data_IF_648974555370
#
_entry.id   IF_648974555370
#
_cell.length_a   1.000
_cell.length_b   1.000
_cell.length_c   1.000
_cell.angle_alpha   90.00
_cell.angle_beta   90.00
_cell.angle_gamma   90.00
#
_symmetry.space_group_name_H-M   'P 1'
#
loop_
_entity.id
_entity.type
_entity.pdbx_description
1 polymer ?
#
# COMPACT_ATOMS: atom_id res chain seq x y z
N UNK A 1 14.89 -3.99 34.78
CA UNK A 1 15.20 -3.13 33.67
C UNK A 1 15.74 -1.73 33.62
N UNK A 2 17.20 -1.72 33.13
CA UNK A 2 17.77 -0.47 33.14
C UNK A 2 17.50 0.54 32.31
N UNK A 3 17.97 1.65 32.41
CA UNK A 3 18.21 2.60 30.86
C UNK A 3 19.00 2.08 30.27
N UNK A 4 19.95 1.48 30.36
CA UNK A 4 20.58 1.19 29.48
C UNK A 4 20.01 0.23 28.11
N UNK A 5 19.42 -1.10 29.16
CA UNK A 5 18.45 -2.28 28.67
C UNK A 5 17.78 -1.99 27.93
N UNK A 6 16.79 -0.52 28.26
CA UNK A 6 15.60 0.25 27.46
C UNK A 6 16.33 0.35 25.93
N UNK A 7 17.54 1.50 26.16
CA UNK A 7 17.89 2.28 25.22
C UNK A 7 18.46 1.19 24.17
N UNK A 8 18.76 0.04 24.15
CA UNK A 8 19.61 -0.62 23.81
C UNK A 8 18.43 -1.70 23.19
N UNK A 9 17.34 -2.17 23.39
CA UNK A 9 16.17 -2.85 22.91
C UNK A 9 15.39 -2.05 22.35
N UNK A 10 15.70 -0.66 22.65
CA UNK A 10 13.53 -0.08 22.62
C UNK A 10 13.83 -0.47 20.42
N UNK A 11 12.76 -0.91 20.42
CA UNK A 11 11.93 -0.92 18.79
C UNK A 11 10.73 -0.47 18.99
N UNK A 12 10.14 -1.20 19.40
CA UNK A 12 8.28 -1.40 19.34
C UNK A 12 8.13 -2.29 20.73
N UNK A 13 6.69 -1.98 21.03
CA UNK A 13 5.60 -2.11 22.22
C UNK A 13 4.94 -3.37 21.97
N UNK A 14 4.95 -4.02 22.94
CA UNK A 14 5.58 -3.88 24.16
C UNK A 14 7.63 -4.39 24.17
N UNK A 15 8.18 -3.69 24.91
CA UNK A 15 9.62 -4.06 24.16
C UNK A 15 9.87 -5.38 24.45
N UNK A 16 9.28 -6.25 25.40
CA UNK A 16 9.35 -7.85 25.63
C UNK A 16 8.90 -8.54 24.61
N UNK A 17 8.34 -8.39 23.94
CA UNK A 17 7.48 -9.02 22.90
C UNK A 17 7.02 -7.88 22.05
N UNK A 18 7.28 -7.41 21.12
CA UNK A 18 6.79 -6.54 20.43
C UNK A 18 5.63 -6.77 19.66
N UNK A 19 4.55 -5.60 19.10
CA UNK A 19 3.42 -6.30 18.31
C UNK A 19 3.40 -6.88 16.80
N UNK A 20 4.98 -6.03 15.90
CA UNK A 20 5.67 -7.23 14.83
C UNK A 20 6.91 -7.08 15.22
N UNK A 21 7.23 -8.01 14.31
CA UNK A 21 8.88 -8.18 14.24
C UNK A 21 9.69 -7.00 13.49
N UNK A 22 11.09 -7.62 14.23
CA UNK A 22 12.22 -6.53 13.10
C UNK A 22 11.73 -6.57 11.27
N UNK A 23 11.81 -5.86 10.82
CA UNK A 23 11.87 -6.25 8.98
C UNK A 23 13.90 -6.52 8.54
N UNK A 24 14.07 -6.92 7.21
CA UNK A 24 13.05 -6.47 6.24
C UNK A 24 11.75 -8.00 6.47
N UNK A 25 10.99 -7.69 5.41
CA UNK A 25 9.43 -9.21 5.36
C UNK A 25 9.84 -9.37 3.99
N UNK A 26 9.88 -11.04 4.00
CA UNK A 26 9.77 -11.56 2.66
C UNK A 26 8.11 -12.17 2.82
N UNK A 27 7.71 -12.24 1.29
CA UNK A 27 6.60 -12.52 0.72
C UNK A 27 6.60 -13.40 -0.31
N UNK A 28 5.80 -14.43 0.17
CA UNK A 28 5.81 -15.93 -1.03
C UNK A 28 4.51 -15.76 -1.31
N UNK A 29 4.58 -15.82 -2.87
CA UNK A 29 3.00 -15.68 -3.66
C UNK A 29 1.99 -15.02 -3.60
N UNK A 30 2.60 -13.91 -3.29
CA UNK A 30 1.72 -12.13 -2.97
C UNK A 30 0.96 -12.03 -4.42
N UNK A 31 -0.06 -12.49 -4.08
CA UNK A 31 -1.36 -11.80 -5.33
C UNK A 31 -1.82 -10.73 -4.91
N UNK A 32 -1.90 -10.21 -6.66
CA UNK A 32 -2.10 -8.65 -6.70
C UNK A 32 -3.20 -8.94 -7.37
N UNK A 33 -4.41 -7.99 -7.43
CA UNK A 33 -5.11 -7.92 -8.57
C UNK A 33 -5.40 -5.38 -8.55
N UNK A 34 -4.89 -5.02 -9.84
CA UNK A 34 -4.39 -3.99 -9.61
C UNK A 34 -5.62 -3.35 -10.95
N UNK A 35 -6.45 -2.34 -10.67
CA UNK A 35 -7.46 -1.55 -11.41
C UNK A 35 -6.66 -0.63 -11.45
N UNK A 36 -6.75 0.18 -12.43
CA UNK A 36 -6.03 1.56 -12.58
C UNK A 36 -7.11 2.10 -13.46
N UNK A 37 -7.55 3.41 -12.85
CA UNK A 37 -8.27 4.11 -13.22
C UNK A 37 -8.38 5.61 -13.16
N UNK A 38 -8.86 6.42 -14.29
CA UNK A 38 -8.86 8.18 -14.08
C UNK A 38 -10.04 8.29 -12.93
N UNK A 39 -9.33 9.61 -12.31
CA UNK A 39 -10.26 10.25 -11.62
C UNK A 39 -10.36 11.89 -11.75
N UNK A 40 -10.86 12.41 -11.00
CA UNK A 40 -10.69 13.98 -10.84
C UNK A 40 -9.45 14.97 -10.90
N UNK A 41 -8.80 15.28 -11.58
CA UNK A 41 -7.69 15.72 -10.98
C UNK A 41 -7.60 16.87 -10.18
N UNK A 42 -8.02 17.17 -9.97
CA UNK A 42 -8.46 18.90 -8.69
C UNK A 42 -8.74 18.08 -7.64
N UNK A 43 -9.48 17.01 -7.20
CA UNK A 43 -9.58 16.35 -6.21
C UNK A 43 -8.60 15.27 -6.21
N UNK A 44 -7.63 14.66 -6.86
CA UNK A 44 -6.63 13.89 -7.11
C UNK A 44 -5.32 14.86 -6.57
N UNK A 45 -4.93 15.94 -6.92
CA UNK A 45 -4.23 16.81 -6.51
C UNK A 45 -4.12 17.39 -5.05
N UNK A 46 -5.42 17.72 -4.23
CA UNK A 46 -5.86 18.12 -2.87
C UNK A 46 -5.25 16.74 -2.07
N UNK A 47 -4.92 15.37 -2.74
CA UNK A 47 -5.00 13.77 -2.18
C UNK A 47 -3.22 14.14 -1.44
N UNK A 48 -2.22 14.77 -2.55
CA UNK A 48 -0.83 14.52 -2.81
C UNK A 48 -0.32 15.43 -1.66
N UNK A 49 0.61 15.00 -0.76
CA UNK A 49 1.14 16.03 -0.02
C UNK A 49 2.68 16.35 -0.82
N UNK A 50 2.68 17.71 -0.77
CA UNK A 50 4.06 18.12 -1.29
C UNK A 50 5.17 17.56 -0.19
N UNK A 51 6.39 17.71 -1.25
CA UNK A 51 6.77 18.14 -2.57
C UNK A 51 6.64 17.28 -3.25
N UNK A 52 5.42 16.14 -3.51
CA UNK A 52 5.57 15.02 -4.46
C UNK A 52 4.55 15.89 -5.35
N UNK A 53 4.76 15.47 -6.57
CA UNK A 53 4.22 16.12 -7.40
C UNK A 53 3.23 15.33 -8.45
N UNK A 54 1.94 15.46 -8.86
CA UNK A 54 1.06 14.58 -10.01
C UNK A 54 1.38 14.50 -10.78
N UNK A 55 1.52 12.75 -11.80
CA UNK A 55 2.18 13.05 -13.00
C UNK A 55 0.44 13.17 -13.84
N UNK A 56 0.00 12.69 -13.41
CA UNK A 56 -1.86 11.92 -14.58
C UNK A 56 -2.89 11.90 -13.74
N UNK A 57 -3.85 12.53 -14.38
CA UNK A 57 -5.03 11.72 -12.84
C UNK A 57 -5.53 10.78 -12.52
N UNK A 58 -4.66 9.96 -12.53
CA UNK A 58 -4.92 8.44 -12.19
C UNK A 58 -4.72 7.93 -10.80
N UNK A 59 -5.14 6.77 -10.96
CA UNK A 59 -5.22 6.03 -9.31
C UNK A 59 -5.49 4.30 -9.38
N UNK A 60 -4.29 3.61 -9.10
CA UNK A 60 -3.83 2.08 -8.82
C UNK A 60 -4.92 1.73 -7.83
N UNK A 61 -6.20 1.25 -7.44
CA UNK A 61 -6.96 0.56 -6.65
C UNK A 61 -6.28 -0.70 -6.22
N UNK A 62 -5.74 -1.43 -5.28
CA UNK A 62 -5.21 -2.48 -5.44
C UNK A 62 -5.95 -3.46 -4.46
N UNK A 63 -6.09 -5.20 -4.99
CA UNK A 63 -6.60 -5.82 -3.81
C UNK A 63 -5.58 -6.85 -3.58
N UNK A 64 -4.90 -7.05 -2.48
CA UNK A 64 -4.00 -8.01 -2.09
C UNK A 64 -4.27 -9.38 -1.70
N UNK A 65 -3.76 -10.63 -1.59
CA UNK A 65 -3.48 -11.51 -0.69
C UNK A 65 -2.23 -11.77 -0.68
N UNK A 66 -1.78 -12.27 0.47
CA UNK A 66 -0.60 -12.51 1.29
C UNK A 66 -0.71 -14.35 1.71
N UNK A 67 -0.72 -14.60 0.98
CA UNK A 67 -0.74 -16.51 1.94
C UNK A 67 0.68 -16.65 2.59
N UNK A 68 1.39 -16.17 2.44
CA UNK A 68 2.68 -16.52 3.32
C UNK A 68 3.84 -15.13 3.60
N UNK A 69 3.78 -14.70 4.29
CA UNK A 69 4.61 -13.20 5.19
C UNK A 69 5.78 -13.77 5.90
N UNK A 70 6.86 -13.41 6.05
CA UNK A 70 7.89 -13.49 7.33
C UNK A 70 7.29 -12.48 8.78
N UNK A 71 6.89 -13.40 9.30
CA UNK A 71 6.61 -13.13 11.02
C UNK A 71 5.10 -12.28 10.94
N UNK A 72 3.92 -12.07 9.93
CA UNK A 72 2.69 -12.12 10.05
C UNK A 72 1.88 -13.24 9.36
N UNK A 73 2.40 -14.01 8.24
CA UNK A 73 1.23 -15.47 8.18
C UNK A 73 0.63 -14.69 6.94
N UNK A 74 -0.85 -15.10 6.87
CA UNK A 74 -1.28 -14.93 6.06
C UNK A 74 -2.03 -13.59 6.60
N UNK A 75 -2.61 -13.03 5.34
CA UNK A 75 -3.71 -11.38 5.53
C UNK A 75 -3.54 -10.36 4.20
N UNK A 76 -4.91 -9.99 4.27
CA UNK A 76 -5.40 -8.80 2.83
C UNK A 76 -5.09 -8.09 2.84
N UNK A 77 -4.73 -6.91 1.90
CA UNK A 77 -4.64 -5.69 1.85
C UNK A 77 -5.66 -5.12 1.01
N UNK A 78 -6.06 -4.27 0.70
CA UNK A 78 -6.71 -2.85 -0.21
C UNK A 78 -6.12 -2.31 0.06
N UNK A 79 -6.36 -1.01 -1.28
CA UNK A 79 -5.90 0.59 -1.33
C UNK A 79 -5.26 1.46 -2.34
N UNK A 80 -5.63 2.53 -1.99
CA UNK A 80 -5.12 3.10 -3.52
C UNK A 80 -3.69 3.61 -3.35
N UNK A 81 -3.18 3.50 -4.47
CA UNK A 81 -2.02 3.94 -4.94
C UNK A 81 -1.78 5.42 -6.02
N UNK A 82 -1.09 6.30 -6.22
CA UNK A 82 -1.46 7.50 -6.87
C UNK A 82 -0.02 7.60 -7.25
N UNK A 83 0.12 7.65 -8.95
CA UNK A 83 1.45 7.86 -9.38
C UNK A 83 1.96 9.31 -9.28
N UNK A 84 3.15 9.41 -8.67
CA UNK A 84 3.99 10.55 -8.51
C UNK A 84 5.12 10.99 -8.87
N UNK A 85 5.70 11.53 -8.87
CA UNK A 85 7.03 11.88 -8.96
C UNK A 85 7.83 12.66 -7.56
N UNK A 86 8.94 12.65 -7.13
CA UNK A 86 9.39 13.17 -6.33
C UNK A 86 11.17 14.05 -6.80
N UNK A 87 11.45 15.14 -7.13
CA UNK A 87 12.67 15.65 -7.65
C UNK A 87 12.64 15.01 -8.77
N UNK A 88 11.75 14.59 -9.79
CA UNK A 88 11.87 14.26 -11.14
C UNK A 88 11.94 12.31 -11.05
N UNK A 89 12.04 11.83 -10.04
CA UNK A 89 12.19 10.31 -9.68
C UNK A 89 10.69 10.00 -9.84
N UNK A 90 9.93 8.87 -10.55
CA UNK A 90 8.68 8.51 -10.67
C UNK A 90 8.50 7.52 -9.42
N UNK A 91 7.45 7.34 -9.08
CA UNK A 91 6.61 6.57 -8.18
C UNK A 91 5.60 6.47 -7.49
N UNK A 92 5.22 6.03 -6.61
CA UNK A 92 4.06 5.55 -6.37
C UNK A 92 3.66 6.08 -4.72
N UNK A 93 2.43 6.88 -4.59
CA UNK A 93 2.15 7.55 -3.75
C UNK A 93 1.34 7.01 -2.75
N UNK A 94 1.73 5.79 -1.64
CA UNK A 94 0.61 5.05 -1.19
C UNK A 94 -0.65 5.91 0.04
N UNK A 95 -1.82 6.10 -1.01
CA UNK A 95 -2.33 6.98 -0.22
C UNK A 95 -3.70 6.43 1.10
N UNK A 96 -4.46 5.61 0.75
CA UNK A 96 -4.84 4.81 1.53
C UNK A 96 -4.41 3.51 1.69
N UNK A 97 -4.84 3.05 2.96
CA UNK A 97 -4.63 0.97 3.08
C UNK A 97 -5.71 0.07 3.90
N UNK A 98 -6.48 -0.20 3.23
CA UNK A 98 -6.68 -1.08 4.94
C UNK A 98 -6.06 -2.77 4.46
N UNK A 99 -5.91 -3.52 5.89
CA UNK A 99 -6.12 -4.60 5.91
C UNK A 99 -6.73 -5.52 7.15
N UNK A 100 -6.72 -6.62 7.25
CA UNK A 100 -7.55 -7.99 8.09
C UNK A 100 -6.79 -8.25 9.24
N UNK A 101 -5.50 -8.00 9.27
CA UNK A 101 -4.41 -8.22 10.22
C UNK A 101 -4.03 -6.91 11.13
N UNK A 102 -3.77 -7.55 12.33
CA UNK A 102 -3.13 -6.30 13.48
C UNK A 102 -1.61 -6.12 13.48
N UNK A 103 -0.85 -6.95 13.35
CA UNK A 103 0.51 -7.14 13.58
C UNK A 103 1.17 -6.00 12.45
N UNK A 104 0.86 -6.12 11.11
CA UNK A 104 1.00 -5.68 9.72
C UNK A 104 0.54 -4.17 9.88
N UNK A 105 -0.84 -3.75 10.45
CA UNK A 105 -1.22 -2.83 10.73
C UNK A 105 0.17 -1.75 11.53
N UNK A 106 0.51 -2.21 12.65
CA UNK A 106 1.45 -1.99 13.43
C UNK A 106 2.58 -1.68 13.11
N UNK A 107 3.38 -2.68 12.78
CA UNK A 107 4.63 -2.43 11.88
C UNK A 107 4.62 -1.59 11.16
N UNK A 108 3.96 -1.68 9.81
CA UNK A 108 3.46 -0.45 8.92
C UNK A 108 3.39 0.28 9.24
N UNK A 109 2.97 0.73 10.31
CA UNK A 109 2.84 2.21 10.73
C UNK A 109 3.70 2.67 11.50
N UNK A 110 4.41 2.13 11.95
CA UNK A 110 5.02 2.46 13.29
C UNK A 110 6.63 2.03 12.42
N UNK A 111 6.75 1.99 11.11
CA UNK A 111 8.45 1.56 10.55
C UNK A 111 8.41 2.56 9.31
N UNK A 112 7.50 1.97 8.71
CA UNK A 112 7.45 3.10 7.01
C UNK A 112 6.50 4.03 7.24
N UNK A 113 5.15 3.73 7.46
CA UNK A 113 4.06 5.07 7.73
C UNK A 113 3.06 4.72 6.36
N UNK A 114 2.97 3.38 6.74
CA UNK A 114 1.96 3.03 5.87
C UNK A 114 0.42 3.28 6.27
N UNK A 115 -0.62 4.09 5.39
CA UNK A 115 -1.75 4.74 5.78
C UNK A 115 -2.25 3.46 6.53
N UNK A 116 -2.01 2.71 7.08
CA UNK A 116 -2.99 1.53 7.21
C UNK A 116 -3.94 1.49 8.57
N UNK A 117 -5.17 1.04 8.07
CA UNK A 117 -6.28 0.97 9.48
C UNK A 117 -7.07 -0.30 9.31
N UNK A 118 -7.38 -0.95 9.93
CA UNK A 118 -8.80 -2.56 9.63
C UNK A 118 -9.60 -2.09 9.17
N UNK A 119 -9.70 -3.12 7.93
CA UNK A 119 -10.97 -3.21 7.10
C UNK A 119 -10.87 -4.95 7.11
N UNK A 120 -12.03 -5.35 5.96
CA UNK A 120 -12.00 -7.06 5.60
C UNK A 120 -12.00 -6.90 3.76
N UNK A 121 -10.54 -6.61 3.48
CA UNK A 121 -10.30 -7.40 2.08
C UNK A 121 -10.02 -8.39 2.27
N UNK A 122 -10.26 -8.76 1.08
CA UNK A 122 -10.41 -10.13 -0.04
C UNK A 122 -10.15 -10.02 -1.61
N UNK A 123 -9.67 -10.94 -1.94
CA UNK A 123 -8.93 -11.60 -3.21
C UNK A 123 -9.43 -12.84 -3.91
N UNK A 124 -10.39 -12.89 -4.94
CA UNK A 124 -10.55 -14.63 -4.66
C UNK A 124 -10.91 -15.24 -5.99
N UNK A 125 -10.95 -16.16 -6.83
CA UNK A 125 -11.32 -16.64 -8.03
C UNK A 125 -12.81 -16.89 -7.88
N UNK A 126 -13.43 -16.63 -8.48
CA UNK A 126 -14.85 -17.14 -8.91
C UNK A 126 -15.15 -17.56 -10.07
N UNK A 127 -15.46 -18.49 -10.86
CA UNK A 127 -15.27 -19.14 -11.82
C UNK A 127 -14.45 -18.74 -12.60
N UNK A 128 -14.38 -17.48 -13.91
CA UNK A 128 -14.03 -17.32 -14.57
C UNK A 128 -13.26 -15.71 -14.36
N UNK A 129 -13.44 -15.00 -13.26
CA UNK A 129 -13.27 -14.12 -12.40
C UNK A 129 -12.50 -13.99 -11.50
N UNK A 130 -12.00 -12.94 -11.16
CA UNK A 130 -10.96 -12.87 -10.16
C UNK A 130 -11.52 -11.37 -9.60
N UNK A 131 -12.34 -11.87 -8.06
CA UNK A 131 -13.32 -10.65 -7.58
C UNK A 131 -11.95 -10.23 -6.17
N UNK A 132 -12.03 -9.07 -6.44
CA UNK A 132 -11.40 -7.88 -4.91
C UNK A 132 -12.40 -7.19 -4.42
N UNK A 133 -12.64 -7.67 -3.37
CA UNK A 133 -13.76 -6.65 -2.50
C UNK A 133 -13.03 -5.94 -0.90
N UNK A 134 -13.55 -5.16 -0.60
CA UNK A 134 -13.14 -4.05 0.37
C UNK A 134 -14.55 -3.99 1.42
N UNK A 135 -14.66 -4.58 2.60
CA UNK A 135 -15.44 -4.06 3.48
C UNK A 135 -14.72 -3.30 4.59
N UNK A 136 -15.37 -1.94 4.93
CA UNK A 136 -14.82 -1.47 6.36
C UNK A 136 -16.43 -0.87 7.27
N UNK A 137 -16.24 -1.89 8.21
CA UNK A 137 -17.39 -1.51 9.13
C UNK A 137 -18.49 -2.52 9.09
N UNK A 138 -18.25 -3.34 8.16
CA UNK A 138 -19.50 -4.34 7.26
C UNK A 138 -20.30 -3.94 6.47
N UNK A 139 -19.75 -2.71 5.93
CA UNK A 139 -19.98 -2.36 4.82
C UNK A 139 -19.49 -1.95 3.67
N UNK A 140 -19.49 -2.30 2.76
CA UNK A 140 -19.02 -2.52 1.30
C UNK A 140 -18.49 -1.54 0.75
N UNK A 141 -17.08 -1.31 0.17
CA UNK A 141 -16.74 0.23 0.26
C UNK A 141 -15.66 -0.09 -1.29
N UNK A 142 -15.50 -1.05 -1.68
CA UNK A 142 -15.06 -1.17 -2.85
C UNK A 142 -15.35 -2.54 -3.37
N UNK A 143 -15.21 -2.79 -4.92
CA UNK A 143 -15.67 -4.14 -5.38
C UNK A 143 -14.94 -4.00 -6.94
N UNK A 144 -14.05 -5.03 -6.78
CA UNK A 144 -13.17 -4.63 -7.89
C UNK A 144 -13.21 -6.12 -8.76
N UNK A 145 -13.26 -6.32 -10.01
CA UNK A 145 -13.92 -7.68 -10.64
C UNK A 145 -12.50 -8.03 -12.09
N UNK A 146 -12.17 -8.72 -12.50
CA UNK A 146 -11.25 -8.92 -13.63
C UNK A 146 -11.14 -10.45 -14.22
N UNK A 147 -11.58 -9.97 -15.62
CA UNK A 147 -11.23 -11.66 -16.29
C UNK A 147 -10.13 -12.45 -16.12
N UNK A 148 -10.25 -13.77 -15.65
CA UNK A 148 -9.09 -14.48 -15.12
C UNK A 148 -7.95 -15.28 -15.96
N UNK A 149 -7.06 -14.22 -15.81
CA UNK A 149 -5.72 -14.83 -16.94
C UNK A 149 -5.96 -14.79 -18.08
N UNK A 150 -6.68 -13.87 -18.74
CA UNK A 150 -7.30 -13.83 -20.38
C UNK A 150 -5.74 -13.11 -21.36
N UNK A 151 -5.14 -12.61 -20.65
CA UNK A 151 -3.56 -12.26 -21.54
C UNK A 151 -2.36 -12.16 -20.65
N UNK A 152 -1.34 -13.10 -21.37
CA UNK A 152 -0.64 -12.77 -20.30
C UNK A 152 0.11 -11.34 -20.65
N UNK A 153 1.39 -10.70 -19.71
CA UNK A 153 2.16 -9.86 -19.59
C UNK A 153 3.17 -10.20 -19.17
N UNK A 154 4.18 -9.26 -19.89
CA UNK A 154 5.90 -9.33 -19.89
C UNK A 154 6.14 -9.75 -18.40
N UNK A 155 7.26 -10.48 -17.81
CA UNK A 155 7.93 -10.40 -16.69
C UNK A 155 8.39 -9.59 -16.07
N UNK A 156 9.34 -8.96 -16.92
CA UNK A 156 10.26 -7.93 -16.47
C UNK A 156 9.73 -6.58 -16.54
N UNK A 157 8.65 -6.38 -17.61
CA UNK A 157 8.06 -5.53 -17.78
C UNK A 157 7.34 -5.15 -15.72
N UNK A 158 6.52 -6.36 -15.52
CA UNK A 158 5.75 -6.36 -14.32
C UNK A 158 6.86 -5.96 -13.49
N UNK A 159 8.10 -6.60 -12.97
CA UNK A 159 9.19 -6.85 -12.09
C UNK A 159 9.37 -5.44 -12.03
N UNK A 160 9.83 -4.36 -13.22
CA UNK A 160 10.66 -3.17 -13.30
C UNK A 160 9.38 -2.26 -12.34
N UNK A 161 8.19 -2.45 -13.06
CA UNK A 161 7.17 -1.67 -12.44
C UNK A 161 7.09 -1.96 -10.58
N UNK A 162 6.78 -3.37 -10.15
CA UNK A 162 7.10 -3.76 -8.78
C UNK A 162 8.20 -2.97 -8.17
N UNK A 163 9.01 -3.09 -8.83
CA UNK A 163 10.47 -2.43 -8.33
C UNK A 163 10.18 -1.17 -8.21
N UNK A 164 9.56 -0.12 -8.90
CA UNK A 164 9.37 1.30 -8.53
C UNK A 164 9.28 1.82 -7.12
N UNK A 165 9.90 2.94 -6.98
CA UNK A 165 10.13 3.74 -5.39
C UNK A 165 8.55 3.98 -5.01
N UNK A 166 8.29 3.48 -3.96
CA UNK A 166 6.80 3.92 -3.55
C UNK A 166 7.31 5.25 -2.43
N UNK A 167 6.66 6.22 -1.79
CA UNK A 167 6.43 6.89 -1.12
C UNK A 167 4.87 6.67 0.02
N UNK A 168 6.00 7.40 1.27
CA UNK A 168 4.77 6.90 2.24
C UNK A 168 4.94 8.39 3.17
N UNK A 169 3.67 9.35 3.27
CA UNK A 169 3.73 10.31 4.47
C UNK A 169 3.19 9.71 5.87
N UNK A 170 4.30 9.56 6.70
CA UNK A 170 4.94 8.86 8.17
C UNK A 170 4.54 10.17 8.98
N UNK A 171 3.13 10.11 9.90
CA UNK A 171 2.81 10.80 10.82
C UNK A 171 3.04 10.25 12.43
N UNK A 172 3.81 10.38 13.28
CA UNK A 172 3.82 9.89 14.76
C UNK A 172 3.64 10.69 15.63
N UNK A 173 2.55 10.74 16.19
CA UNK A 173 2.20 11.89 17.41
C UNK A 173 3.13 11.53 18.60
N UNK A 174 3.74 13.07 19.40
CA UNK A 174 4.03 12.80 20.63
C UNK A 174 2.59 12.56 21.48
N UNK A 175 3.03 12.62 22.67
CA UNK A 175 2.34 12.08 23.37
C UNK A 175 1.24 13.35 24.32
N UNK A 176 1.64 14.55 23.55
CA UNK A 176 0.76 15.63 23.59
C UNK A 176 0.15 16.17 22.59
N UNK A 177 0.61 15.38 21.12
CA UNK A 177 -0.86 15.46 20.12
C UNK A 177 0.16 16.04 19.14
N UNK A 178 1.21 16.58 19.25
CA UNK A 178 2.25 17.06 18.20
C UNK A 178 2.64 16.43 17.22
N UNK A 179 2.93 16.50 16.26
CA UNK A 179 4.22 15.46 15.50
C UNK A 179 5.34 15.02 16.02
N UNK A 180 5.59 14.29 16.66
CA UNK A 180 7.05 13.67 16.47
C UNK A 180 8.06 13.15 15.48
N UNK A 181 7.48 12.59 14.45
CA UNK A 181 7.65 12.34 13.41
C UNK A 181 6.66 12.71 12.49
N UNK A 182 7.20 13.59 11.01
CA UNK A 182 6.45 13.77 9.73
C UNK A 182 7.63 14.19 8.84
N UNK A 183 7.52 13.22 8.15
CA UNK A 183 8.71 12.55 7.00
C UNK A 183 7.84 12.01 5.29
N UNK A 184 8.37 12.53 4.76
CA UNK A 184 8.10 11.37 3.14
C UNK A 184 9.18 10.34 3.35
N UNK A 185 8.79 8.73 3.77
CA UNK A 185 9.55 7.90 3.44
C UNK A 185 9.20 7.27 1.70
N UNK A 186 10.58 6.68 1.80
CA UNK A 186 10.70 6.25 0.29
C UNK A 186 11.38 4.40 0.58
N UNK A 187 10.38 4.35 -0.21
CA UNK A 187 11.42 2.52 -0.11
C UNK A 187 11.03 2.00 -1.44
N UNK A 188 11.47 0.69 -1.98
CA UNK A 188 11.61 0.53 -3.11
C UNK A 188 11.51 -1.36 -2.65
N UNK A 189 10.37 -2.25 -3.67
CA UNK A 189 10.61 -3.63 -3.31
C UNK A 189 11.76 -4.40 -3.81
N UNK A 190 12.22 -5.39 -3.43
CA UNK A 190 13.36 -6.16 -3.93
C UNK A 190 13.33 -7.36 -4.02
N UNK A 191 14.56 -8.39 -4.38
CA UNK A 191 13.99 -9.75 -4.73
C UNK A 191 12.72 -10.01 -4.92
N UNK A 192 12.84 -9.44 -6.30
CA UNK A 192 11.26 -9.88 -7.04
C UNK A 192 11.38 -10.91 -7.67
N UNK A 193 10.66 -11.68 -8.09
CA UNK A 193 10.17 -12.96 -9.06
C UNK A 193 8.78 -13.08 -9.06
N UNK A 194 8.81 -12.35 -10.26
CA UNK A 194 7.56 -12.71 -11.06
C UNK A 194 6.89 -14.12 -11.69
N UNK A 195 5.98 -14.76 -10.71
CA UNK A 195 5.62 -15.89 -11.29
C UNK A 195 4.57 -16.11 -12.27
N UNK A 196 3.59 -15.08 -12.40
CA UNK A 196 3.12 -14.96 -13.40
C UNK A 196 2.34 -13.28 -13.23
N UNK A 197 2.11 -12.79 -14.41
CA UNK A 197 1.18 -11.36 -15.08
C UNK A 197 0.34 -11.53 -15.96
N UNK A 198 -1.03 -11.05 -15.98
CA UNK A 198 -1.91 -11.31 -16.84
C UNK A 198 -2.62 -9.65 -17.00
N UNK A 199 -2.85 -9.34 -17.93
CA UNK A 199 -4.26 -8.53 -17.82
C UNK A 199 -5.55 -9.44 -18.43
N UNK A 200 -6.60 -8.20 -18.37
CA UNK A 200 -8.44 -8.54 -18.83
C UNK A 200 -8.72 -7.16 -18.25
N UNK A 201 -10.47 -7.27 -18.65
CA UNK A 201 -11.35 -7.11 -18.79
C UNK A 201 -11.25 -6.74 -17.29
N UNK A 202 -11.51 -5.45 -17.16
CA UNK A 202 -11.62 -5.07 -15.53
C UNK A 202 -12.74 -3.76 -14.95
N UNK A 203 -13.60 -4.46 -13.91
CA UNK A 203 -14.58 -3.07 -13.49
C UNK A 203 -14.40 -3.31 -12.09
N UNK A 204 -14.44 -1.59 -11.49
CA UNK A 204 -14.66 -1.10 -10.17
C UNK A 204 -15.51 -0.26 -9.43
N UNK A 205 -16.44 -0.44 -8.65
CA UNK A 205 -17.05 0.32 -7.99
C UNK A 205 -16.70 0.42 -6.69
N UNK A 206 -17.19 1.80 -6.27
CA UNK A 206 -16.05 2.48 -4.62
C UNK A 206 -17.67 3.08 -3.98
N UNK A 207 -17.92 3.00 -3.11
CA UNK A 207 -18.78 3.54 -2.25
C UNK A 207 -18.88 4.56 -1.55
N UNK A 208 -19.46 5.45 -0.93
CA UNK A 208 -18.93 6.57 0.03
C UNK A 208 -19.21 6.01 1.17
N UNK A 209 -18.07 6.11 2.18
CA UNK A 209 -17.76 6.13 3.72
C UNK A 209 -17.23 6.64 4.38
N UNK A 210 -17.75 7.98 5.18
CA UNK A 210 -17.35 8.43 6.31
C UNK A 210 -15.83 8.14 6.95
N UNK A 211 -15.48 7.41 6.96
CA UNK A 211 -14.05 6.43 7.62
C UNK A 211 -13.25 5.91 6.91
N UNK A 212 -14.29 5.56 5.55
CA UNK A 212 -12.73 4.79 4.36
C UNK A 212 -13.48 5.56 3.08
N UNK A 213 -12.58 6.82 2.96
CA UNK A 213 -12.96 7.56 1.69
C UNK A 213 -12.84 7.44 0.67
N UNK A 214 -12.18 6.06 0.46
CA UNK A 214 -12.11 5.87 -1.34
C UNK A 214 -12.79 5.96 -2.10
N UNK A 215 -14.34 6.32 -2.24
CA UNK A 215 -15.04 6.83 -3.07
C UNK A 215 -14.80 8.55 -3.41
N UNK A 216 -14.08 9.17 -2.79
CA UNK A 216 -13.71 10.67 -2.40
C UNK A 216 -12.87 10.98 -4.23
N UNK A 217 -11.84 9.86 -4.49
CA UNK A 217 -11.24 9.85 -5.83
C UNK A 217 -12.30 8.66 -6.65
N UNK A 218 -13.33 9.47 -7.17
CA UNK A 218 -14.38 8.61 -8.22
C UNK A 218 -13.54 8.28 -9.20
N UNK A 219 -14.46 7.01 -9.79
CA UNK A 219 -13.72 5.71 -10.59
C UNK A 219 -14.23 6.93 -12.07
N UNK A 220 -13.49 7.64 -13.13
CA UNK A 220 -14.77 8.17 -14.22
C UNK A 220 -14.18 6.79 -15.39
N UNK A 221 -13.40 6.97 -15.47
CA UNK A 221 -12.73 5.76 -16.51
C UNK A 221 -11.26 4.38 -16.28
N UNK A 222 -12.05 3.07 -16.63
CA UNK A 222 -11.25 1.98 -16.02
C UNK A 222 -10.23 2.41 -17.39
N UNK A 223 -8.95 2.10 -16.97
CA UNK A 223 -8.27 2.06 -17.92
C UNK A 223 -7.16 0.83 -17.94
N UNK A 224 -6.92 -0.01 -17.09
CA UNK A 224 -5.93 -1.51 -17.22
C UNK A 224 -7.01 -1.92 -15.80
N UNK A 225 -6.87 -3.62 -15.54
CA UNK A 225 -7.03 -4.23 -14.93
C UNK A 225 -5.30 -5.43 -15.36
N UNK A 226 -4.93 -5.52 -13.71
CA UNK A 226 -3.87 -6.90 -14.11
C UNK A 226 -3.99 -7.50 -13.01
N UNK A 227 -3.40 -8.64 -13.22
CA UNK A 227 -3.38 -9.91 -12.16
C UNK A 227 -2.09 -10.04 -12.18
N UNK A 228 -1.03 -10.70 -10.86
CA UNK A 228 0.32 -10.67 -10.80
C UNK A 228 0.49 -11.39 -9.83
N UNK A 229 1.18 -12.77 -9.85
CA UNK A 229 1.77 -13.20 -8.56
C UNK A 229 3.36 -13.46 -8.89
N UNK A 230 3.93 -13.12 -7.51
CA UNK A 230 4.73 -12.52 -7.13
C UNK A 230 5.30 -13.61 -5.67
N UNK A 231 7.18 -13.54 -5.49
CA UNK A 231 7.89 -13.31 -4.62
C UNK A 231 8.35 -12.18 -4.09
N UNK A 232 8.71 -11.30 -3.01
CA UNK A 232 9.04 -10.48 -3.07
C UNK A 232 9.54 -9.77 -1.70
N UNK A 233 10.66 -9.25 -1.42
CA UNK A 233 11.09 -8.39 0.19
C UNK A 233 10.53 -7.12 0.40
N UNK A 234 10.28 -6.68 1.22
CA UNK A 234 9.61 -5.35 1.67
C UNK A 234 11.22 -5.06 2.32
N UNK A 235 12.13 -3.96 2.31
CA UNK A 235 12.88 -3.86 2.80
C UNK A 235 12.65 -2.33 3.83
N UNK A 236 13.24 -2.04 4.59
CA UNK A 236 13.36 -0.68 5.23
C UNK A 236 13.49 0.20 4.67
N UNK A 237 12.63 1.73 4.83
CA UNK A 237 12.68 2.30 4.00
C UNK A 237 13.94 3.51 4.23
N UNK A 238 13.65 4.76 3.51
CA UNK A 238 14.96 5.66 3.76
C UNK A 238 13.76 7.28 4.24
N UNK A 239 14.12 8.21 4.83
CA UNK A 239 13.97 9.44 4.77
C UNK A 239 14.09 10.17 3.54
N UNK A 240 12.49 10.09 2.76
CA UNK A 240 12.80 11.02 1.50
C UNK A 240 13.15 12.41 1.64
N UNK A 241 12.18 13.05 2.45
CA UNK A 241 11.77 14.15 3.00
C UNK A 241 11.31 14.43 4.52
N UNK A 242 12.20 15.28 5.37
CA UNK A 242 11.28 15.84 6.75
C UNK A 242 10.76 16.86 6.96
N UNK A 243 9.71 17.26 7.15
CA UNK A 243 8.80 18.18 7.48
C UNK A 243 9.30 19.42 8.61
N UNK A 244 9.43 18.45 9.64
CA UNK A 244 9.97 18.98 10.70
C UNK A 244 11.28 19.64 10.68
N UNK A 245 11.99 19.27 9.97
CA UNK A 245 13.77 19.85 9.65
C UNK A 245 13.77 21.17 9.69
N UNK A 246 14.39 21.62 10.56
CA UNK A 246 14.80 23.01 10.54
C UNK A 246 15.10 23.45 8.84
N UNK A 247 14.64 24.50 7.94
CA UNK A 247 14.48 24.82 7.19
C UNK A 247 15.85 26.10 7.40
N UNK A 248 16.91 26.16 6.86
CA UNK A 248 18.06 27.48 7.19
C UNK A 248 17.43 28.89 6.54
#
# INVERSE_FOLDING_TARGET
MTEDEIRRNAFAMPMHNPAFPRGPYRFTDREYMVITYRTDPAMLRAMIPAPLEMTDPIVKFEFINMPDSTGFGHYCESGQVIPVTLDGVAGGYVHSMYLNDHPPIAGGRELWGFPKKLGQPELRVRTDTLTGTLDYSEMRVATGTMGFKHQALDHETIKSSLASPAFLLKIIPHVDGTPRICELVRYALSDITVKGAWSGPGALELHPHALAPVADLPVLEILSAVHILADLTLPLGAVAYDYLAQRP
#
